data_IF_815471042272
#
_entry.id   IF_815471042272
#
_cell.length_a   1.000
_cell.length_b   1.000
_cell.length_c   1.000
_cell.angle_alpha   90.00
_cell.angle_beta   90.00
_cell.angle_gamma   90.00
#
_symmetry.space_group_name_H-M   'P 1'
#
loop_
_entity.id
_entity.type
_entity.pdbx_description
1 polymer ?
#
# COMPACT_ATOMS: atom_id res chain seq x y z
N UNK A 1 13.01 6.84 11.65
CA UNK A 1 11.60 6.99 11.14
C UNK A 1 11.40 5.72 10.65
N UNK A 2 9.93 4.99 10.12
CA UNK A 2 9.74 3.67 9.68
C UNK A 2 9.32 4.69 7.92
N UNK A 3 9.36 3.90 6.53
CA UNK A 3 9.39 5.03 5.51
C UNK A 3 7.85 3.68 4.97
N UNK A 4 7.26 4.79 4.36
CA UNK A 4 5.87 4.45 3.53
C UNK A 4 6.01 4.92 2.05
N UNK A 5 5.87 3.96 1.50
CA UNK A 5 5.41 4.04 -0.41
C UNK A 5 4.13 4.13 -0.36
N UNK A 6 3.44 5.16 -1.07
CA UNK A 6 2.19 4.99 -1.83
C UNK A 6 2.35 4.84 -2.92
N UNK A 7 1.54 4.21 -3.59
CA UNK A 7 1.79 4.16 -5.06
C UNK A 7 0.15 3.96 -5.31
N UNK A 8 -0.64 4.91 -6.75
CA UNK A 8 -1.44 5.31 -6.61
C UNK A 8 -1.44 6.22 -8.26
N UNK A 9 -2.05 6.11 -9.30
CA UNK A 9 -1.99 6.99 -10.23
C UNK A 9 -2.40 8.66 -9.85
N UNK A 10 -3.12 8.73 -9.05
CA UNK A 10 -4.37 9.92 -8.71
C UNK A 10 -3.47 10.52 -7.73
N UNK A 11 -2.66 11.90 -8.13
CA UNK A 11 -2.15 12.91 -7.54
C UNK A 11 -3.12 13.33 -6.17
N UNK A 12 -4.50 13.37 -6.32
CA UNK A 12 -4.90 14.09 -5.22
C UNK A 12 -4.55 12.67 -4.07
N UNK A 13 -5.29 11.23 -4.66
CA UNK A 13 -5.35 10.42 -3.67
C UNK A 13 -3.94 10.21 -2.53
N UNK A 14 -3.15 10.30 -3.87
CA UNK A 14 -1.41 10.46 -3.59
C UNK A 14 -1.03 11.10 -2.27
N UNK A 15 -1.83 12.28 -2.32
CA UNK A 15 -1.95 13.59 -1.79
C UNK A 15 -2.64 13.35 0.04
N UNK A 16 -3.38 13.17 -0.16
CA UNK A 16 -4.45 12.40 1.01
C UNK A 16 -3.64 11.16 1.61
N UNK A 17 -3.16 10.24 1.33
CA UNK A 17 -2.62 9.13 1.33
C UNK A 17 -1.30 9.32 2.12
N UNK A 18 -0.49 10.66 1.90
CA UNK A 18 0.50 11.30 2.57
C UNK A 18 0.56 11.81 3.62
N UNK A 19 -0.57 12.92 4.03
CA UNK A 19 -1.00 13.10 5.12
C UNK A 19 -1.49 12.17 6.31
N UNK A 20 -1.79 11.17 5.66
CA UNK A 20 -2.14 9.91 6.68
C UNK A 20 -1.18 9.26 7.07
N UNK A 21 -0.38 9.36 6.40
CA UNK A 21 1.11 8.25 7.01
C UNK A 21 1.86 9.30 7.41
N UNK A 22 2.05 10.88 7.14
CA UNK A 22 2.89 11.38 7.80
C UNK A 22 2.46 11.73 8.62
N UNK A 23 1.08 11.95 9.69
CA UNK A 23 0.17 11.97 10.71
C UNK A 23 0.63 11.03 11.66
N UNK A 24 1.05 9.81 10.96
CA UNK A 24 1.26 8.37 11.76
C UNK A 24 2.90 8.26 11.78
N UNK A 25 3.48 9.29 11.45
CA UNK A 25 4.92 9.75 11.61
C UNK A 25 5.93 8.71 10.47
N UNK A 26 5.19 8.65 9.68
CA UNK A 26 6.31 7.61 8.85
C UNK A 26 7.10 8.80 7.45
N UNK A 27 8.05 8.50 7.32
CA UNK A 27 8.71 9.12 5.80
C UNK A 27 7.81 8.80 4.22
N UNK A 28 7.27 9.51 3.49
CA UNK A 28 6.87 9.01 2.61
C UNK A 28 6.96 9.39 1.47
N UNK A 29 7.22 8.35 0.32
CA UNK A 29 7.68 8.45 -0.77
C UNK A 29 6.40 7.77 -1.89
N UNK A 30 6.33 8.76 -2.63
CA UNK A 30 5.26 8.03 -3.58
C UNK A 30 5.68 7.72 -5.56
N UNK A 31 4.72 6.99 -5.62
CA UNK A 31 5.22 6.18 -6.89
C UNK A 31 3.80 6.83 -8.01
N UNK A 32 3.57 6.73 -8.83
CA UNK A 32 2.33 6.99 -9.80
C UNK A 32 2.03 5.94 -11.07
N UNK A 33 2.43 4.98 -10.67
CA UNK A 33 2.58 3.34 -11.27
C UNK A 33 3.61 2.38 -10.88
N UNK A 34 2.77 1.10 -10.88
CA UNK A 34 3.70 -0.24 -10.51
C UNK A 34 5.27 -0.30 -10.92
N UNK A 35 5.01 -0.05 -11.45
CA UNK A 35 6.95 0.40 -12.27
C UNK A 35 7.39 0.97 -11.58
N UNK A 36 7.09 2.29 -11.18
CA UNK A 36 7.77 3.06 -10.07
C UNK A 36 8.10 2.94 -8.90
N UNK A 37 6.89 2.38 -8.46
CA UNK A 37 7.03 1.70 -6.92
C UNK A 37 7.72 0.30 -6.97
N UNK A 38 8.04 -0.59 -8.06
CA UNK A 38 8.60 -1.56 -7.86
C UNK A 38 9.88 -1.13 -8.00
N UNK A 39 10.34 -0.09 -8.55
CA UNK A 39 11.85 0.54 -8.43
C UNK A 39 11.87 1.16 -7.41
N UNK A 40 11.44 1.58 -6.74
CA UNK A 40 11.59 2.26 -5.37
C UNK A 40 11.37 1.20 -4.71
N UNK A 41 10.60 0.18 -4.58
CA UNK A 41 11.52 -0.96 -3.62
C UNK A 41 12.66 -1.72 -3.73
N UNK A 42 12.75 -1.41 -4.79
CA UNK A 42 14.57 -2.51 -5.15
C UNK A 42 15.31 -1.38 -4.60
N UNK A 43 15.17 -0.12 -4.74
CA UNK A 43 16.12 0.81 -4.20
C UNK A 43 16.37 1.18 -2.97
N UNK A 44 14.97 1.18 -2.16
CA UNK A 44 14.76 1.04 -0.51
C UNK A 44 13.44 0.58 -0.54
N UNK A 45 13.30 -0.34 0.46
CA UNK A 45 12.49 -1.56 0.75
C UNK A 45 11.53 -0.65 2.01
N UNK A 46 10.82 -0.52 1.17
CA UNK A 46 9.45 0.55 2.53
C UNK A 46 9.19 -0.43 4.04
N UNK A 47 8.91 0.22 4.78
CA UNK A 47 8.00 -0.75 6.14
C UNK A 47 6.58 -1.05 5.98
N UNK A 48 6.21 0.07 4.91
CA UNK A 48 4.78 0.13 4.56
C UNK A 48 4.15 0.19 3.03
N UNK A 49 3.57 -0.42 2.05
CA UNK A 49 3.04 0.37 0.98
C UNK A 49 1.65 0.28 1.45
N UNK A 50 1.18 1.71 1.17
CA UNK A 50 -0.30 2.07 0.70
C UNK A 50 -0.32 1.92 -1.24
N UNK A 51 -1.01 0.97 -1.49
CA UNK A 51 -1.43 0.27 -2.67
C UNK A 51 -2.64 0.68 -3.48
N UNK A 52 -3.02 1.23 -4.46
CA UNK A 52 -4.20 1.15 -5.19
C UNK A 52 -4.13 0.24 -5.83
N UNK A 53 -5.23 -0.56 -5.95
CA UNK A 53 -5.86 -1.91 -6.20
C UNK A 53 -5.85 -1.73 -8.00
N UNK A 54 -6.32 -0.43 -7.93
CA UNK A 54 -6.89 -0.01 -9.81
C UNK A 54 -5.53 0.10 -10.57
N UNK A 55 -4.27 0.17 -10.55
CA UNK A 55 -3.23 0.49 -11.12
C UNK A 55 -3.44 0.44 -12.83
N UNK A 56 -3.08 1.49 -13.95
CA UNK A 56 -3.83 1.07 -15.48
C UNK A 56 -2.69 0.54 -15.94
N UNK A 57 -1.64 0.34 -15.14
CA UNK A 57 -0.32 -0.45 -16.18
C UNK A 57 -0.32 -2.00 -15.34
N UNK A 58 -0.22 -2.01 -14.00
CA UNK A 58 0.17 -3.43 -13.43
C UNK A 58 -1.14 -3.16 -12.29
N UNK A 59 -1.99 -4.76 -12.77
CA UNK A 59 -2.85 -5.02 -11.82
C UNK A 59 -2.09 -4.54 -10.19
N UNK A 60 -3.14 -4.38 -9.35
CA UNK A 60 -2.33 -4.54 -7.54
C UNK A 60 -2.06 -6.16 -7.18
N UNK A 61 -2.61 -7.12 -7.84
CA UNK A 61 -2.04 -8.45 -7.35
C UNK A 61 -0.76 -8.89 -7.88
N UNK A 62 -0.20 -8.19 -9.32
CA UNK A 62 1.00 -8.67 -9.71
C UNK A 62 1.99 -7.42 -9.31
N UNK A 63 1.82 -6.84 -8.89
CA UNK A 63 2.62 -5.70 -8.16
C UNK A 63 3.17 -6.43 -6.39
N UNK A 64 1.97 -6.84 -5.94
CA UNK A 64 1.95 -7.44 -4.49
C UNK A 64 3.09 -8.99 -4.85
N UNK A 65 2.63 -9.89 -5.83
CA UNK A 65 3.69 -10.80 -6.26
C UNK A 65 5.02 -10.40 -6.73
N UNK A 66 5.28 -8.91 -7.38
CA UNK A 66 6.17 -8.88 -7.62
C UNK A 66 7.03 -8.18 -6.69
N UNK A 67 6.92 -7.42 -5.63
CA UNK A 67 7.54 -7.20 -4.11
C UNK A 67 7.62 -7.98 -3.44
N UNK A 68 6.67 -8.96 -3.18
CA UNK A 68 7.09 -10.68 -2.54
C UNK A 68 8.31 -11.46 -2.90
N UNK A 69 8.74 -11.03 -4.01
CA UNK A 69 9.45 -11.94 -5.01
C UNK A 69 11.12 -11.35 -4.64
N UNK A 70 11.08 -9.87 -4.58
CA UNK A 70 12.01 -8.98 -4.35
C UNK A 70 12.96 -9.17 -3.26
N UNK A 71 14.29 -9.40 -2.77
CA UNK A 71 15.17 -9.78 -1.59
C UNK A 71 14.70 -8.56 -0.73
N UNK A 72 14.43 -9.06 0.40
CA UNK A 72 13.56 -8.36 1.70
C UNK A 72 12.12 -8.20 1.18
N UNK A 73 11.27 -8.55 0.31
CA UNK A 73 10.39 -8.33 -0.37
C UNK A 73 9.21 -8.68 0.55
N UNK A 74 9.56 -9.64 1.99
CA UNK A 74 8.66 -10.15 3.00
C UNK A 74 8.66 -8.63 3.71
N UNK A 75 9.22 -8.26 4.25
CA UNK A 75 9.13 -7.18 4.94
C UNK A 75 7.75 -5.92 4.96
N UNK A 76 7.74 -5.94 4.21
CA UNK A 76 6.64 -4.43 4.31
C UNK A 76 5.45 -4.98 4.40
N UNK A 77 4.61 -4.52 5.42
CA UNK A 77 3.34 -4.21 5.37
C UNK A 77 2.39 -3.98 4.25
N UNK A 78 1.58 -4.86 3.64
CA UNK A 78 0.81 -4.15 2.02
C UNK A 78 -0.67 -3.92 2.65
N UNK A 79 -1.17 -2.72 2.43
CA UNK A 79 -2.04 -2.15 2.43
C UNK A 79 -2.34 -1.85 1.44
N UNK A 80 -3.83 -2.41 0.99
CA UNK A 80 -4.17 -1.76 -0.49
C UNK A 80 -5.76 -1.29 -0.46
N UNK A 81 -6.08 -0.49 -1.45
CA UNK A 81 -7.29 0.52 -1.19
C UNK A 81 -7.90 -0.16 -2.78
N UNK A 82 -8.99 -0.05 -2.92
CA UNK A 82 -10.03 -0.51 -3.73
C UNK A 82 -11.37 0.54 -3.74
N UNK A 83 -12.23 0.57 -4.52
CA UNK A 83 -13.31 0.72 -4.77
C UNK A 83 -14.25 -0.47 -4.88
N UNK A 84 -13.69 -1.64 -4.86
CA UNK A 84 -14.50 -2.91 -5.05
C UNK A 84 -13.91 -3.55 -3.95
N UNK A 85 -15.10 -4.77 -3.72
CA UNK A 85 -15.39 -5.54 -2.66
C UNK A 85 -15.55 -6.75 -2.68
N UNK A 86 -14.90 -7.24 -4.43
CA UNK A 86 -15.30 -8.16 -4.45
C UNK A 86 -14.63 -9.43 -3.52
N UNK A 87 -15.47 -10.97 -2.67
CA UNK A 87 -14.66 -11.44 -1.97
C UNK A 87 -13.45 -11.91 -2.73
N UNK A 88 -13.63 -12.39 -3.86
CA UNK A 88 -12.90 -13.21 -4.86
C UNK A 88 -11.40 -12.54 -4.91
N UNK A 89 -11.40 -11.24 -5.36
CA UNK A 89 -10.41 -10.31 -5.74
C UNK A 89 -9.53 -10.21 -4.16
N UNK A 90 -10.09 -9.79 -3.29
CA UNK A 90 -9.58 -9.41 -1.67
C UNK A 90 -8.83 -10.55 -1.45
N UNK A 91 -9.70 -11.97 -1.04
CA UNK A 91 -8.93 -13.04 -0.71
C UNK A 91 -7.72 -13.56 -1.61
N UNK A 92 -7.63 -13.39 -3.08
CA UNK A 92 -6.15 -13.12 -4.17
C UNK A 92 -5.00 -12.50 -3.45
N UNK A 93 -5.53 -11.27 -3.32
CA UNK A 93 -5.13 -10.22 -2.79
C UNK A 93 -4.43 -10.74 -1.71
N UNK A 94 -4.70 -11.54 -0.65
CA UNK A 94 -4.12 -10.96 0.82
C UNK A 94 -3.61 -12.89 0.77
N UNK A 95 -3.71 -13.98 -0.41
CA UNK A 95 -2.79 -14.91 -0.79
C UNK A 95 -1.51 -14.51 -1.73
N UNK A 96 -1.71 -13.69 -1.72
CA UNK A 96 -0.61 -13.35 -2.97
C UNK A 96 0.64 -12.56 -2.20
N UNK A 97 -0.15 -11.68 -0.49
CA UNK A 97 0.60 -10.96 0.10
C UNK A 97 0.72 -10.12 1.09
N UNK A 98 -0.65 -9.64 0.57
CA UNK A 98 -1.31 -8.14 1.32
C UNK A 98 -1.91 -8.39 2.57
N UNK A 99 -1.90 -7.82 3.59
CA UNK A 99 -1.80 -7.74 4.79
C UNK A 99 -3.37 -7.04 5.48
N UNK A 100 -3.36 -6.03 4.48
CA UNK A 100 -5.06 -5.68 4.80
C UNK A 100 -5.36 -4.78 4.05
N UNK A 101 -6.83 -4.31 3.48
CA UNK A 101 -7.71 -3.52 2.77
C UNK A 101 -8.27 -1.98 3.35
N UNK A 102 -8.31 -1.19 2.34
CA UNK A 102 -9.27 -0.12 3.04
C UNK A 102 -10.39 0.17 1.11
N UNK A 103 -11.61 0.50 1.89
CA UNK A 103 -12.49 0.85 0.64
C UNK A 103 -12.27 2.55 0.20
N UNK A 104 -12.36 2.55 -0.83
CA UNK A 104 -12.32 4.34 -1.56
C UNK A 104 -13.50 4.73 -1.23
N UNK A 105 -13.91 6.00 -0.64
CA UNK A 105 -13.23 6.79 -0.36
C UNK A 105 -13.28 6.18 1.02
N UNK A 106 -11.41 6.40 1.71
CA UNK A 106 -11.07 6.87 2.87
C UNK A 106 -10.26 7.76 4.11
N UNK A 107 -10.49 7.68 4.86
CA UNK A 107 -10.01 8.65 5.67
C UNK A 107 -8.79 8.26 6.83
N UNK A 108 -8.60 9.00 7.30
CA UNK A 108 -7.20 8.78 8.45
C UNK A 108 -8.02 7.83 9.57
N UNK A 109 -8.98 8.19 9.81
CA UNK A 109 -9.93 6.87 11.16
C UNK A 109 -10.04 5.50 10.52
N UNK A 110 -10.42 5.20 9.14
CA UNK A 110 -10.34 4.16 8.74
C UNK A 110 -9.03 3.62 8.49
N UNK A 111 -7.81 4.44 7.85
CA UNK A 111 -6.80 3.97 7.63
C UNK A 111 -6.00 3.28 9.14
N UNK A 112 -6.49 4.01 9.99
CA UNK A 112 -5.77 3.84 11.50
C UNK A 112 -5.89 2.84 11.76
N UNK A 113 -7.80 2.00 11.55
CA UNK A 113 -8.40 1.05 12.28
C UNK A 113 -7.61 0.11 11.62
N UNK A 114 -7.60 -0.10 10.41
CA UNK A 114 -7.14 -0.91 9.49
C UNK A 114 -5.89 -1.86 10.01
N UNK A 115 -4.69 -0.71 10.59
CA UNK A 115 -3.36 -1.24 10.38
C UNK A 115 -3.12 -1.43 12.25
N UNK A 116 -4.35 -1.29 13.27
CA UNK A 116 -4.17 -1.49 14.22
C UNK A 116 -4.97 -3.18 14.10
N UNK A 117 -5.95 -3.22 13.43
CA UNK A 117 -6.07 -4.65 13.32
C UNK A 117 -4.93 -5.85 13.44
N UNK A 118 -3.86 -5.16 12.23
CA UNK A 118 -3.11 -5.72 12.15
C UNK A 118 -1.55 -5.78 13.08
N UNK A 119 -1.66 -4.84 13.95
CA UNK A 119 -0.79 -5.00 14.85
C UNK A 119 0.51 -3.85 14.69
N UNK A 120 0.24 -2.85 13.60
CA UNK A 120 1.09 -1.64 12.83
C UNK A 120 0.05 -0.69 13.73
N UNK A 121 0.65 -0.02 14.85
CA UNK A 121 0.36 1.33 15.68
C UNK A 121 1.18 2.50 15.34
N UNK A 122 0.89 3.74 15.29
CA UNK A 122 1.44 4.74 15.57
C UNK A 122 2.53 4.79 16.74
N UNK A 123 3.87 5.20 16.39
CA UNK A 123 4.78 5.28 17.34
C UNK A 123 4.97 6.51 17.89
#
# INVERSE_FOLDING_TARGET
MKHCLVVDDSRVIRTVARRIMEELQYSVEEAEDGMAGLRACHEKMPDLIFLDWNLPTMKGLEFIKSVRGQQAGGHPVILFCTTESDPAEIASAMAAGANEYVMKPFDSAGVRAKLADIGVTAP
#
